data_IF_399702753720
#
_entry.id   IF_399702753720
#
_cell.length_a   1.000
_cell.length_b   1.000
_cell.length_c   1.000
_cell.angle_alpha   90.00
_cell.angle_beta   90.00
_cell.angle_gamma   90.00
#
_symmetry.space_group_name_H-M   'P 1'
#
loop_
_entity.id
_entity.type
_entity.pdbx_description
1 polymer ?
#
# COMPACT_ATOMS: atom_id res chain seq x y z
N UNK A 1 0.57 6.56 26.97
CA UNK A 1 0.90 6.26 25.88
C UNK A 1 -0.23 5.23 24.82
N UNK A 2 -0.53 5.89 23.86
CA UNK A 2 -1.08 4.88 22.72
C UNK A 2 -0.59 4.39 21.74
N UNK A 3 -0.30 2.79 22.63
CA UNK A 3 0.91 1.73 21.65
C UNK A 3 -0.29 1.63 19.62
N UNK A 4 0.03 2.65 19.15
CA UNK A 4 -0.39 2.90 17.84
C UNK A 4 0.27 1.39 16.53
N UNK A 5 0.61 0.54 17.47
CA UNK A 5 0.56 -0.76 17.24
C UNK A 5 -0.25 -1.55 16.20
N UNK A 6 -1.21 -0.72 15.65
CA UNK A 6 -2.43 -1.18 14.36
C UNK A 6 -1.58 -2.01 13.11
N UNK A 7 -2.45 -3.00 13.33
CA UNK A 7 -2.52 -4.05 11.84
C UNK A 7 -1.17 -2.98 10.90
N UNK A 8 -2.50 -2.23 10.41
CA UNK A 8 -2.21 -0.75 9.17
C UNK A 8 -0.91 -0.62 9.55
N UNK A 9 -0.02 -0.29 10.83
CA UNK A 9 1.03 0.33 10.98
C UNK A 9 1.92 -0.49 11.13
N UNK A 10 1.74 -1.73 11.06
CA UNK A 10 2.82 -2.98 10.88
C UNK A 10 2.94 -3.22 9.64
N UNK A 11 1.95 -3.65 8.87
CA UNK A 11 1.44 -3.71 6.62
C UNK A 11 2.57 -3.02 6.99
N UNK A 12 2.53 -1.56 6.49
CA UNK A 12 3.46 -0.33 6.35
C UNK A 12 4.90 -0.37 6.38
N UNK A 13 5.15 -0.94 7.58
CA UNK A 13 6.26 -1.37 7.58
C UNK A 13 6.70 -2.31 6.98
N UNK A 14 5.88 -3.07 6.66
CA UNK A 14 6.84 -4.39 5.33
C UNK A 14 7.73 -3.85 4.71
N UNK A 15 7.45 -3.01 3.94
CA UNK A 15 7.98 -1.92 3.15
C UNK A 15 8.82 -0.97 3.74
N UNK A 16 9.86 -0.95 3.67
CA UNK A 16 10.77 0.36 4.05
C UNK A 16 10.10 1.66 3.33
N UNK A 17 10.18 2.45 3.96
CA UNK A 17 9.59 4.02 3.48
C UNK A 17 11.15 4.54 2.16
N UNK A 18 12.29 3.88 2.02
CA UNK A 18 13.47 4.60 1.48
C UNK A 18 13.32 3.58 0.21
N UNK A 19 12.48 2.51 0.31
CA UNK A 19 12.60 1.88 -1.17
C UNK A 19 11.48 1.92 -1.59
N UNK A 20 9.83 2.73 -1.04
CA UNK A 20 9.28 3.11 -1.95
C UNK A 20 9.76 4.55 -2.28
N UNK A 21 10.41 5.19 -2.02
CA UNK A 21 11.45 6.42 -2.38
C UNK A 21 12.13 5.93 -3.61
N UNK A 22 12.27 5.15 -3.31
CA UNK A 22 13.53 4.52 -4.35
C UNK A 22 12.56 4.37 -5.86
N UNK A 23 11.53 3.93 -5.81
CA UNK A 23 11.14 2.98 -6.72
C UNK A 23 9.62 4.74 -7.36
N UNK A 24 9.48 5.54 -6.29
CA UNK A 24 8.83 6.95 -6.44
C UNK A 24 9.82 7.41 -7.45
N UNK A 25 11.38 7.71 -7.27
CA UNK A 25 12.12 7.98 -8.07
C UNK A 25 12.39 7.83 -9.80
N UNK A 26 12.28 6.26 -9.63
CA UNK A 26 12.28 5.61 -11.06
C UNK A 26 11.19 5.78 -11.85
N UNK A 27 9.79 5.33 -11.44
CA UNK A 27 8.41 6.00 -11.65
C UNK A 27 8.27 7.35 -11.99
N UNK A 28 8.34 8.42 -10.86
CA UNK A 28 8.24 9.83 -11.27
C UNK A 28 9.14 10.96 -11.89
N UNK A 29 10.35 10.54 -13.14
CA UNK A 29 11.22 11.13 -13.89
C UNK A 29 10.01 11.79 -15.03
N UNK A 30 9.74 12.86 -14.82
CA UNK A 30 8.93 13.52 -16.05
C UNK A 30 7.96 13.97 -14.90
N UNK A 31 6.94 13.81 -13.91
CA UNK A 31 6.09 14.08 -12.71
C UNK A 31 6.58 15.69 -12.95
N UNK A 32 5.18 16.51 -13.31
CA UNK A 32 5.26 17.60 -12.62
C UNK A 32 5.12 17.82 -11.08
N UNK A 33 6.27 18.58 -10.35
CA UNK A 33 5.65 18.92 -9.28
C UNK A 33 4.57 18.65 -7.99
N UNK A 34 4.59 17.37 -7.98
CA UNK A 34 2.50 17.01 -6.85
C UNK A 34 2.66 17.16 -5.90
N UNK A 35 1.73 17.59 -5.08
CA UNK A 35 1.39 17.79 -3.94
C UNK A 35 1.60 16.10 -2.65
N UNK A 36 1.18 15.82 -3.69
CA UNK A 36 0.98 14.04 -3.49
C UNK A 36 2.33 13.46 -4.00
N UNK A 37 2.98 12.50 -3.66
CA UNK A 37 3.99 11.55 -3.69
C UNK A 37 3.37 9.99 -3.68
N UNK A 38 4.03 9.36 -4.46
CA UNK A 38 3.37 7.68 -4.12
C UNK A 38 3.24 7.22 -3.51
N UNK A 39 4.13 7.41 -2.17
CA UNK A 39 4.42 7.16 -1.16
C UNK A 39 2.73 7.45 -0.50
N UNK A 40 2.37 8.50 -0.64
CA UNK A 40 1.01 9.12 0.21
C UNK A 40 0.09 8.21 -0.46
N UNK A 41 -0.05 8.22 -2.28
CA UNK A 41 -0.76 7.64 -2.55
C UNK A 41 -1.06 5.82 -2.33
N UNK A 42 0.09 5.30 -2.51
CA UNK A 42 0.04 3.68 -1.73
C UNK A 42 -0.32 3.64 -0.29
N UNK A 43 -0.23 4.65 0.49
CA UNK A 43 -0.34 4.17 1.90
C UNK A 43 -2.13 4.33 2.13
N UNK A 44 -2.46 5.27 1.14
CA UNK A 44 -3.92 5.88 1.45
C UNK A 44 -4.88 4.68 0.93
N UNK A 45 -4.44 3.98 -0.28
CA UNK A 45 -4.99 2.73 -1.25
C UNK A 45 -4.55 2.03 -0.20
N UNK A 46 -3.15 1.26 0.60
CA UNK A 46 -3.69 0.34 1.28
C UNK A 46 -4.76 0.28 2.27
N UNK A 47 -4.38 1.65 3.34
CA UNK A 47 -5.87 1.96 3.76
C UNK A 47 -7.02 1.91 3.37
N UNK A 48 -7.35 2.49 2.25
CA UNK A 48 -8.81 1.81 1.95
C UNK A 48 -9.18 0.45 1.35
N UNK A 49 -8.04 -0.63 0.99
CA UNK A 49 -8.27 -1.73 1.06
C UNK A 49 -8.19 -2.58 1.89
N UNK A 50 -7.75 -1.95 3.68
CA UNK A 50 -7.45 -3.08 4.76
C UNK A 50 -9.13 -2.80 5.62
N UNK A 51 -9.53 -1.20 5.05
CA UNK A 51 -10.88 -0.78 6.00
C UNK A 51 -12.13 -0.88 5.09
N UNK A 52 -11.84 -1.75 3.55
CA UNK A 52 -12.94 -2.18 2.95
C UNK A 52 -13.43 -1.08 1.94
N UNK A 53 -12.90 0.17 1.96
CA UNK A 53 -13.56 1.19 1.40
C UNK A 53 -14.04 0.94 0.00
N UNK A 54 -15.10 1.00 -0.78
CA UNK A 54 -15.41 0.89 -1.76
C UNK A 54 -15.46 2.05 -2.69
N UNK A 55 -15.44 3.44 -2.38
CA UNK A 55 -15.33 4.16 -3.12
C UNK A 55 -14.37 5.64 -2.60
N UNK A 56 -14.29 6.95 -3.84
CA UNK A 56 -13.13 7.66 -3.31
C UNK A 56 -13.59 8.53 -2.66
N UNK A 57 -14.76 8.96 -1.96
CA UNK A 57 -15.58 9.65 -1.57
C UNK A 57 -15.32 9.00 -0.10
N UNK A 58 -15.41 7.89 0.23
CA UNK A 58 -15.19 7.20 1.31
C UNK A 58 -13.84 7.28 2.06
N UNK A 59 -12.94 6.99 0.93
CA UNK A 59 -11.62 7.34 0.92
C UNK A 59 -11.19 8.91 1.49
N UNK A 60 -11.87 9.24 0.83
CA UNK A 60 -11.36 10.91 1.00
C UNK A 60 -12.22 10.65 2.71
N UNK A 61 -13.28 10.94 2.81
CA UNK A 61 -14.04 11.16 4.77
C UNK A 61 -12.48 10.08 5.36
N UNK A 62 -12.66 9.01 5.12
CA UNK A 62 -11.79 8.05 5.69
C UNK A 62 -9.97 8.65 6.36
N UNK A 63 -9.80 9.20 5.48
CA UNK A 63 -8.48 9.92 5.68
C UNK A 63 -8.71 11.37 6.68
N UNK A 64 -9.60 11.99 6.15
CA UNK A 64 -10.06 13.21 7.31
C UNK A 64 -10.15 12.24 8.72
N UNK A 65 -10.65 11.40 8.72
CA UNK A 65 -11.03 11.00 10.16
C UNK A 65 -10.05 10.93 11.20
N UNK A 66 -8.97 10.15 10.32
CA UNK A 66 -7.83 9.23 10.44
C UNK A 66 -6.61 10.13 10.59
N UNK A 67 -6.48 11.36 10.33
CA UNK A 67 -5.48 12.45 10.02
C UNK A 67 -4.52 12.19 10.87
N UNK A 68 -4.22 12.33 11.83
CA UNK A 68 -3.87 12.06 13.06
C UNK A 68 -3.01 10.89 12.52
N UNK A 69 -3.04 9.48 12.76
CA UNK A 69 -2.38 8.36 12.16
C UNK A 69 -1.63 8.16 11.23
N UNK A 70 -2.63 8.97 10.20
CA UNK A 70 -2.06 9.10 8.68
C UNK A 70 -0.48 9.99 8.49
N UNK A 71 -1.06 10.80 9.51
CA UNK A 71 0.52 12.02 10.21
C UNK A 71 1.74 11.13 10.21
N UNK A 72 1.17 10.54 11.50
CA UNK A 72 2.51 9.36 11.52
C UNK A 72 3.17 8.35 10.67
N UNK A 73 2.17 8.33 9.91
CA UNK A 73 3.13 7.73 8.57
C UNK A 73 3.75 8.33 7.33
N UNK A 74 3.51 9.61 7.57
CA UNK A 74 4.03 10.44 6.63
C UNK A 74 3.13 11.34 5.53
N UNK A 75 1.82 11.05 5.79
CA UNK A 75 0.62 11.63 5.04
C UNK A 75 0.40 12.94 5.59
N UNK A 76 0.71 13.99 5.43
CA UNK A 76 0.76 15.17 6.57
C UNK A 76 -0.47 15.90 6.19
N UNK A 77 -1.18 15.86 4.61
CA UNK A 77 -2.58 16.15 4.58
C UNK A 77 -3.33 15.33 3.32
N UNK A 78 -4.99 15.28 4.08
CA UNK A 78 -5.60 14.33 3.41
C UNK A 78 -5.93 14.37 1.90
N UNK A 79 -5.42 13.75 0.86
CA UNK A 79 -6.05 13.71 -0.77
C UNK A 79 -7.28 13.95 -1.08
N UNK A 80 -7.90 14.57 -1.89
CA UNK A 80 -9.01 14.65 -2.32
C UNK A 80 -9.38 13.75 -3.02
N UNK A 81 -10.48 13.17 -3.27
CA UNK A 81 -11.07 12.24 -4.36
C UNK A 81 -10.57 12.71 -5.92
N UNK A 82 -10.69 14.13 -6.50
CA UNK A 82 -10.48 14.30 -7.46
C UNK A 82 -8.57 14.18 -7.57
N UNK A 83 -7.41 14.08 -6.85
CA UNK A 83 -6.14 13.92 -6.61
C UNK A 83 -6.08 12.68 -6.61
N UNK A 84 -7.05 11.82 -6.26
CA UNK A 84 -6.65 10.23 -6.30
C UNK A 84 -7.14 9.78 -7.07
N UNK A 85 -8.21 9.77 -7.84
CA UNK A 85 -8.45 9.85 -9.18
C UNK A 85 -7.75 10.12 -10.57
N UNK A 86 -6.64 11.18 -10.22
CA UNK A 86 -6.12 11.65 -11.60
C UNK A 86 -5.07 10.57 -11.20
N UNK A 87 -4.34 10.88 -9.85
CA UNK A 87 -3.02 9.62 -9.66
C UNK A 87 -3.55 8.37 -9.99
N UNK A 88 -4.67 7.78 -10.03
CA UNK A 88 -5.06 6.44 -10.11
C UNK A 88 -5.20 6.44 -12.02
N UNK A 89 -5.45 7.40 -12.34
CA UNK A 89 -5.46 7.57 -14.30
C UNK A 89 -4.19 8.08 -14.32
N UNK A 90 -3.31 8.85 -14.31
CA UNK A 90 -2.15 8.87 -14.79
C UNK A 90 -0.80 8.35 -14.56
N UNK A 91 -0.86 7.94 -13.65
CA UNK A 91 0.46 7.16 -13.13
C UNK A 91 0.69 5.50 -13.29
N UNK A 92 1.36 4.59 -13.89
CA UNK A 92 1.70 4.30 -14.13
C UNK A 92 1.21 2.78 -12.98
N UNK A 93 0.34 1.75 -13.69
CA UNK A 93 0.49 0.45 -12.38
C UNK A 93 1.82 -0.31 -12.05
N UNK A 94 3.12 -0.12 -12.94
CA UNK A 94 4.15 -0.69 -13.21
C UNK A 94 4.89 -0.35 -11.22
N UNK A 95 4.73 1.07 -10.65
CA UNK A 95 4.98 1.47 -9.43
C UNK A 95 4.20 0.06 -8.58
N UNK A 96 3.18 -0.25 -8.48
CA UNK A 96 2.46 -1.11 -7.59
C UNK A 96 3.08 -2.34 -8.17
N UNK A 97 3.67 -3.10 -8.83
CA UNK A 97 3.63 -4.09 -9.05
C UNK A 97 4.96 -4.24 -8.67
N UNK A 98 5.80 -2.84 -9.20
CA UNK A 98 7.09 -3.54 -8.27
C UNK A 98 7.27 -3.19 -6.78
N UNK A 99 6.18 -2.37 -6.20
CA UNK A 99 6.15 -2.24 -4.92
C UNK A 99 5.59 -3.93 -3.83
N UNK A 100 4.89 -4.69 -5.06
CA UNK A 100 4.35 -5.83 -4.53
C UNK A 100 4.92 -6.72 -4.57
N UNK A 101 5.71 -6.99 -5.26
CA UNK A 101 6.91 -7.92 -5.54
C UNK A 101 8.38 -7.55 -4.50
N UNK A 102 8.65 -6.65 -4.12
CA UNK A 102 9.42 -6.61 -2.93
C UNK A 102 8.31 -6.65 -1.83
N UNK A 103 7.49 -6.47 -1.57
CA UNK A 103 7.18 -6.78 -0.16
C UNK A 103 6.43 -8.35 -0.05
N UNK A 104 6.69 -8.81 -1.27
CA UNK A 104 6.24 -10.65 -1.62
C UNK A 104 7.95 -10.90 -1.21
N UNK A 105 8.74 -10.29 -1.35
CA UNK A 105 10.67 -11.31 -1.23
C UNK A 105 10.99 -10.67 0.37
N UNK A 106 10.13 -9.64 0.49
CA UNK A 106 10.56 -9.25 2.25
C UNK A 106 9.53 -10.64 2.82
N UNK A 107 8.67 -10.82 2.53
CA UNK A 107 7.43 -11.62 3.62
C UNK A 107 7.81 -13.18 3.55
N UNK A 108 8.10 -13.25 2.20
CA UNK A 108 9.55 -14.94 2.09
C UNK A 108 10.83 -15.08 2.70
N UNK A 109 11.52 -14.07 2.85
CA UNK A 109 12.69 -14.00 3.67
C UNK A 109 11.92 -14.45 5.18
N UNK A 110 10.79 -13.35 5.53
CA UNK A 110 10.26 -13.82 6.59
C UNK A 110 9.81 -15.17 6.95
N UNK A 111 9.03 -15.84 6.33
CA UNK A 111 8.25 -17.47 5.93
C UNK A 111 9.76 -18.17 6.00
N UNK A 112 10.53 -18.01 5.41
CA UNK A 112 12.03 -18.81 5.50
C UNK A 112 12.68 -19.19 6.77
N UNK A 113 12.90 -17.74 7.22
CA UNK A 113 13.30 -18.06 8.67
C UNK A 113 12.21 -18.29 10.01
N UNK A 114 10.95 -19.03 9.62
CA UNK A 114 10.00 -19.70 10.27
C UNK A 114 9.81 -20.74 10.06
N UNK A 115 10.17 -21.67 11.07
CA UNK A 115 10.47 -23.35 10.87
C UNK A 115 9.18 -23.78 11.00
N UNK A 116 8.22 -23.28 9.81
CA UNK A 116 6.94 -23.40 9.78
C UNK A 116 6.80 -24.97 8.55
N UNK A 117 7.61 -25.70 8.90
CA UNK A 117 7.58 -27.18 7.65
C UNK A 117 6.16 -28.10 8.52
N UNK A 118 5.69 -28.20 6.94
CA UNK A 118 4.45 -29.38 7.28
C UNK A 118 5.45 -30.38 6.99
N UNK A 119 5.07 -31.72 7.85
CA UNK A 119 5.51 -32.67 7.36
C UNK A 119 5.24 -33.69 6.34
N UNK A 120 6.29 -34.03 5.42
CA UNK A 120 5.61 -34.48 3.93
C UNK A 120 5.40 -33.61 2.48
N UNK A 121 5.55 -32.70 3.15
CA UNK A 121 5.09 -31.40 2.07
C UNK A 121 6.51 -30.89 1.42
N UNK A 122 6.53 -30.79 0.46
CA UNK A 122 8.05 -30.50 0.12
C UNK A 122 7.59 -28.90 -0.62
N UNK A 123 6.28 -28.76 -0.71
CA UNK A 123 5.93 -27.41 -1.54
C UNK A 123 4.80 -27.58 -1.50
N UNK A 124 4.09 -26.00 -0.89
CA UNK A 124 2.33 -25.80 -1.26
C UNK A 124 2.59 -24.67 -1.88
N UNK A 125 1.65 -24.57 -2.68
CA UNK A 125 0.79 -23.77 -4.12
C UNK A 125 -0.26 -23.02 -3.22
N UNK A 126 -0.15 -22.26 -2.82
CA UNK A 126 -1.64 -21.78 -2.71
C UNK A 126 -2.36 -20.41 -3.40
N UNK A 127 -3.61 -20.83 -4.00
CA UNK A 127 -4.54 -20.50 -5.31
C UNK A 127 -5.69 -19.59 -4.60
N UNK A 128 -5.64 -18.44 -5.46
CA UNK A 128 -7.20 -17.74 -4.87
C UNK A 128 -7.42 -16.95 -6.00
N UNK A 129 -9.04 -17.63 -6.12
CA UNK A 129 -9.83 -17.16 -7.11
C UNK A 129 -10.11 -15.75 -6.91
N UNK A 130 -10.06 -14.34 -7.93
CA UNK A 130 -10.72 -13.26 -7.41
C UNK A 130 -11.64 -12.94 -8.87
N UNK A 131 -12.78 -13.12 -8.53
CA UNK A 131 -14.17 -13.25 -9.46
C UNK A 131 -14.21 -11.21 -9.87
N UNK A 132 -13.78 -10.93 -11.15
CA UNK A 132 -14.20 -9.26 -11.30
C UNK A 132 -15.30 -9.66 -12.59
N UNK A 133 -16.60 -8.82 -11.77
CA UNK A 133 -17.39 -8.58 -12.38
C UNK A 133 -17.92 -6.76 -13.10
N UNK A 134 -18.24 -6.94 -14.38
CA UNK A 134 -17.82 -5.91 -15.28
C UNK A 134 -19.46 -5.40 -15.70
N UNK A 135 -19.95 -4.78 -15.30
CA UNK A 135 -20.82 -4.10 -15.23
C UNK A 135 -21.23 -3.28 -16.99
#
# INVERSE_FOLDING_TARGET
>A
MVHYNTVFHTLAKILPRHEIDRLDRKYGQGDKRRKSSRYVQFIVMLMAQILGLKSLREIEQAQKSKQKRLYHLGVKSPASRFALSRMNDERSADFFKDVFQQMLQSCKALALGSQFKLPGVNSLILMDATTIRFS
#
